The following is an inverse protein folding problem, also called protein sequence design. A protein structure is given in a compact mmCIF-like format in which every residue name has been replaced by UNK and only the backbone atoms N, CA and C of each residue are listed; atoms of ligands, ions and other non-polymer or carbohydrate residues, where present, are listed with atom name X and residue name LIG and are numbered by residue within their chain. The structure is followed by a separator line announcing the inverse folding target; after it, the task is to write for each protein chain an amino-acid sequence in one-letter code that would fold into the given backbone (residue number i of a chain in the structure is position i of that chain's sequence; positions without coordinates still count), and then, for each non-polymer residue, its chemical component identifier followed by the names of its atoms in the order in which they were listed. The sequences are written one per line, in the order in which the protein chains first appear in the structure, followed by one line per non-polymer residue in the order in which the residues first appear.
data_IF_745027714765
#
_entry.id   IF_745027714765
#
_cell.length_a   1.000
_cell.length_b   1.000
_cell.length_c   1.000
_cell.angle_alpha   90.00
_cell.angle_beta   90.00
_cell.angle_gamma   90.00
#
_symmetry.space_group_name_H-M   'P 1'
#
loop_
_entity.id
_entity.type
_entity.pdbx_description
1 polymer ?
#
# COMPACT_ATOMS: atom_id res chain seq x y z
N UNK A 1 10.22 -10.11 13.89
CA UNK A 1 9.82 -10.02 12.75
C UNK A 1 9.44 -8.47 12.27
N UNK A 2 10.11 -7.83 11.47
CA UNK A 2 9.63 -6.97 11.16
C UNK A 2 8.43 -6.38 10.26
N UNK A 3 7.39 -5.48 10.31
CA UNK A 3 6.34 -5.99 9.39
C UNK A 3 6.87 -5.30 7.87
N UNK A 4 6.50 -5.12 7.33
CA UNK A 4 6.68 -4.07 5.68
C UNK A 4 5.60 -3.17 5.46
N UNK A 5 5.79 -2.27 6.13
CA UNK A 5 5.14 -0.35 6.23
C UNK A 5 5.08 0.14 5.65
N UNK A 6 4.39 0.82 4.20
CA UNK A 6 4.35 1.51 3.77
C UNK A 6 3.62 2.64 3.91
N UNK A 7 3.48 3.60 3.04
CA UNK A 7 3.11 5.04 3.54
C UNK A 7 2.31 5.53 2.41
N UNK A 8 0.79 6.07 2.48
CA UNK A 8 0.33 6.80 0.75
C UNK A 8 1.15 7.89 0.41
N UNK A 9 1.22 7.48 -0.55
CA UNK A 9 1.46 8.32 -1.43
C UNK A 9 0.87 9.56 -1.98
N UNK A 10 0.02 8.51 -2.57
CA UNK A 10 -1.43 9.62 -3.51
C UNK A 10 -2.81 9.53 -3.29
N UNK A 11 -4.02 9.54 -3.11
CA UNK A 11 -5.17 9.04 -3.41
C UNK A 11 -5.85 9.83 -4.50
N UNK A 12 -6.02 9.45 -5.36
CA UNK A 12 -7.21 9.64 -6.64
C UNK A 12 -8.51 8.63 -6.76
N UNK A 13 -9.71 8.99 -5.62
CA UNK A 13 -11.06 8.06 -6.24
C UNK A 13 -10.31 7.00 -5.28
N UNK A 14 -10.88 5.79 -5.90
CA UNK A 14 -10.77 4.23 -5.32
C UNK A 14 -9.05 3.92 -5.10
N UNK A 15 -8.35 4.47 -6.15
CA UNK A 15 -7.02 4.12 -6.37
C UNK A 15 -5.57 4.92 -5.64
N UNK A 16 -5.07 3.95 -4.97
CA UNK A 16 -4.46 4.25 -3.66
C UNK A 16 -2.85 4.07 -4.27
N UNK A 17 -1.79 5.07 -4.36
CA UNK A 17 -1.33 4.89 -4.31
C UNK A 17 0.23 4.84 -3.05
N UNK A 18 0.60 3.66 -2.90
CA UNK A 18 1.63 3.39 -1.17
C UNK A 18 2.98 2.83 -1.66
N UNK A 19 3.59 3.89 -0.99
CA UNK A 19 5.42 4.01 -1.06
C UNK A 19 5.80 3.25 -0.12
N UNK A 20 7.17 2.32 -0.49
CA UNK A 20 7.62 1.41 0.55
C UNK A 20 9.13 1.53 0.51
N UNK A 21 9.34 3.11 0.96
CA UNK A 21 10.77 3.60 1.23
C UNK A 21 11.25 2.78 2.20
N UNK A 22 12.58 3.13 2.71
CA UNK A 22 13.47 3.12 3.68
C UNK A 22 14.12 0.99 3.76
N UNK A 23 15.26 0.56 3.99
CA UNK A 23 15.49 -0.31 4.57
C UNK A 23 14.57 -1.48 5.26
N UNK A 24 14.80 -2.28 4.12
CA UNK A 24 14.24 -3.43 4.80
C UNK A 24 12.66 -3.84 4.35
N UNK A 25 12.07 -2.79 3.77
CA UNK A 25 10.93 -2.66 3.46
C UNK A 25 11.05 -3.78 1.73
N UNK A 26 10.05 -4.05 1.37
CA UNK A 26 10.33 -5.06 -0.02
C UNK A 26 8.40 -4.85 -0.50
N UNK A 27 8.38 -4.16 -1.62
CA UNK A 27 7.63 -4.09 -2.59
C UNK A 27 6.60 -5.38 -2.72
N UNK A 28 5.74 -5.21 -2.46
CA UNK A 28 4.47 -6.52 -2.32
C UNK A 28 4.31 -6.59 -3.67
N UNK A 29 4.18 -8.00 -4.17
CA UNK A 29 3.38 -8.47 -5.10
C UNK A 29 1.86 -8.04 -5.50
N UNK A 30 2.17 -7.83 -6.99
CA UNK A 30 0.59 -7.72 -7.71
C UNK A 30 -0.12 -8.91 -6.93
N UNK A 31 -1.61 -7.87 -6.43
CA UNK A 31 -2.79 -9.08 -5.82
C UNK A 31 -2.52 -9.12 -4.36
N UNK A 32 -1.53 -8.63 -4.02
CA UNK A 32 -0.79 -8.85 -2.75
C UNK A 32 -2.10 -7.48 -2.07
N UNK A 33 -2.57 -8.24 -0.91
CA UNK A 33 -3.81 -7.25 -0.01
C UNK A 33 -3.02 -6.48 0.83
N UNK A 34 -3.31 -5.08 1.00
CA UNK A 34 -2.77 -4.22 2.03
C UNK A 34 -4.01 -3.83 2.80
N UNK A 35 -3.47 -3.23 4.41
CA UNK A 35 -4.03 -2.75 5.28
C UNK A 35 -3.94 -1.59 5.74
N UNK A 36 -4.79 -1.01 5.72
CA UNK A 36 -4.18 0.28 6.38
C UNK A 36 -5.26 0.32 7.51
N UNK A 37 -4.44 0.88 8.40
CA UNK A 37 -5.06 1.32 10.00
C UNK A 37 -5.54 2.42 9.99
N UNK A 38 -6.89 2.54 10.55
CA UNK A 38 -7.30 3.92 10.53
C UNK A 38 -7.86 4.09 12.16
N UNK A 39 -7.73 5.32 13.01
CA UNK A 39 -7.94 5.66 14.05
C UNK A 39 -9.30 5.80 14.46
N UNK A 40 -9.99 6.20 13.61
CA UNK A 40 -11.54 6.63 14.23
C UNK A 40 -12.56 5.62 12.84
N UNK A 41 -12.09 4.53 12.15
CA UNK A 41 -12.74 4.11 11.49
C UNK A 41 -11.93 2.96 11.39
N UNK A 42 -12.87 1.63 10.66
CA UNK A 42 -12.50 0.05 10.10
C UNK A 42 -11.45 0.36 9.39
N UNK A 43 -10.41 -0.44 9.52
CA UNK A 43 -9.34 -0.96 8.63
C UNK A 43 -10.06 -1.43 7.06
N UNK A 44 -9.16 -0.50 6.14
CA UNK A 44 -9.34 -0.22 4.53
C UNK A 44 -8.14 -1.39 4.13
N UNK A 45 -8.76 -2.18 3.68
CA UNK A 45 -7.77 -3.14 3.05
C UNK A 45 -7.92 -2.81 1.42
N UNK A 46 -6.77 -2.83 0.65
CA UNK A 46 -6.40 -2.38 -0.51
C UNK A 46 -5.77 -3.79 -1.40
N UNK A 47 -5.79 -3.74 -2.35
CA UNK A 47 -5.17 -4.81 -3.47
C UNK A 47 -4.45 -4.02 -4.39
N UNK A 48 -3.09 -4.54 -4.08
CA UNK A 48 -2.15 -4.22 -5.25
C UNK A 48 -2.30 -4.10 -6.40
N UNK A 49 -2.25 -3.54 -7.74
CA UNK A 49 -2.81 -3.50 -9.01
C UNK A 49 -1.33 -3.67 -9.89
N UNK A 50 -0.34 -2.65 -9.22
CA UNK A 50 0.20 -2.28 -10.41
C UNK A 50 1.72 -1.93 -9.53
N UNK A 51 2.56 -1.79 -9.85
CA UNK A 51 4.22 -1.83 -9.28
C UNK A 51 4.39 -0.58 -10.74
N UNK A 52 4.49 0.91 -9.83
CA UNK A 52 5.07 2.39 -10.54
C UNK A 52 5.92 3.04 -9.94
N UNK A 53 7.40 2.10 -9.72
CA UNK A 53 8.66 2.71 -9.64
C UNK A 53 9.14 2.27 -8.53
N UNK A 54 10.20 2.00 -8.51
CA UNK A 54 11.34 1.38 -7.31
C UNK A 54 10.39 1.24 -6.28
N UNK A 55 9.88 1.91 -5.33
CA UNK A 55 9.40 1.35 -4.23
C UNK A 55 7.75 1.79 -3.87
N UNK A 56 7.18 2.16 -5.37
CA UNK A 56 5.72 2.26 -4.97
C UNK A 56 4.75 1.49 -6.04
N UNK A 57 3.48 0.93 -5.03
CA UNK A 57 2.67 0.43 -6.12
C UNK A 57 1.53 1.00 -5.96
N UNK A 58 0.68 1.04 -6.59
CA UNK A 58 -0.46 1.48 -7.25
C UNK A 58 -1.81 0.43 -6.84
N UNK A 59 -2.77 1.03 -5.78
CA UNK A 59 -3.40 -0.41 -5.34
C UNK A 59 -5.08 0.56 -5.53
N UNK A 60 -5.98 -0.44 -5.51
CA UNK A 60 -7.46 -0.31 -5.48
C UNK A 60 -7.76 -0.45 -3.97
N UNK A 61 -8.96 0.33 -3.63
CA UNK A 61 -9.77 0.19 -2.26
C UNK A 61 -10.53 -1.13 -2.78
N UNK A 62 -10.83 -2.05 -1.71
CA UNK A 62 -11.81 -3.41 -1.75
C UNK A 62 -13.02 -2.88 -0.81
#
# INVERSE_FOLDING_TARGET
MSDNIGKIAQVIGPVVDVAFEGEGNVIPPIYTALKIERADAPDLILEVEQHIGEDTVRCVAM
#
